data_IF_719103013362
#
_entry.id   IF_719103013362
#
_cell.length_a   1.000
_cell.length_b   1.000
_cell.length_c   1.000
_cell.angle_alpha   90.00
_cell.angle_beta   90.00
_cell.angle_gamma   90.00
#
_symmetry.space_group_name_H-M   'P 1'
#
loop_
_entity.id
_entity.type
_entity.pdbx_description
1 polymer ?
#
# COMPACT_ATOMS: atom_id res chain seq x y z
N UNK A 1 -20.86 16.84 16.68
CA UNK A 1 -22.14 15.07 16.19
C UNK A 1 -23.06 15.96 14.74
N UNK A 2 -22.46 14.70 14.02
CA UNK A 2 -22.79 14.85 12.14
C UNK A 2 -21.26 15.48 11.85
N UNK A 3 -20.48 14.82 11.09
CA UNK A 3 -21.03 13.66 9.71
C UNK A 3 -19.88 13.12 9.61
N UNK A 4 -19.81 11.55 9.45
CA UNK A 4 -18.91 10.89 9.32
C UNK A 4 -19.26 9.63 8.65
N UNK A 5 -20.76 9.32 9.17
CA UNK A 5 -21.46 7.74 9.20
C UNK A 5 -22.54 8.17 7.66
N UNK A 6 -22.59 8.02 6.12
CA UNK A 6 -23.09 7.86 5.61
C UNK A 6 -22.44 7.87 4.43
N UNK A 7 -21.40 6.93 3.82
CA UNK A 7 -20.95 6.40 2.55
C UNK A 7 -21.47 5.51 2.39
N UNK A 8 -22.52 4.22 2.71
CA UNK A 8 -22.93 3.12 1.56
C UNK A 8 -22.88 3.53 0.69
N UNK A 9 -21.63 2.97 0.30
CA UNK A 9 -21.87 3.13 -1.48
C UNK A 9 -22.70 2.04 -2.37
N UNK A 10 -24.12 2.98 -1.94
CA UNK A 10 -25.25 1.76 -3.36
C UNK A 10 -24.96 1.89 -4.38
N UNK A 11 -24.00 1.16 -4.33
CA UNK A 11 -24.06 0.69 -5.73
C UNK A 11 -25.25 -0.87 -6.06
N UNK A 12 -26.53 -0.06 -6.27
CA UNK A 12 -26.95 -0.90 -7.17
C UNK A 12 -26.48 -0.96 -8.55
N UNK A 13 -25.81 -2.20 -8.33
CA UNK A 13 -25.53 -2.87 -9.32
C UNK A 13 -26.65 -2.95 -10.22
N UNK A 14 -26.98 -1.84 -11.24
CA UNK A 14 -27.89 -2.08 -12.25
C UNK A 14 -27.49 -3.34 -12.45
N UNK A 15 -28.16 -4.79 -12.37
CA UNK A 15 -28.44 -5.71 -13.25
C UNK A 15 -29.06 -5.28 -14.54
N UNK A 16 -28.34 -5.36 -15.63
CA UNK A 16 -28.59 -5.00 -17.07
C UNK A 16 -29.20 -6.10 -17.25
N UNK A 17 -30.25 -6.75 -16.82
CA UNK A 17 -31.60 -7.25 -17.43
C UNK A 17 -31.53 -6.85 -18.81
N UNK A 18 -31.41 -7.70 -20.01
CA UNK A 18 -31.01 -8.27 -21.45
C UNK A 18 -32.21 -7.53 -21.71
N UNK A 19 -32.85 -6.80 -21.31
CA UNK A 19 -34.00 -6.38 -22.20
C UNK A 19 -33.90 -4.80 -22.90
N UNK A 20 -33.71 -4.16 -23.85
CA UNK A 20 -34.01 -3.32 -24.33
C UNK A 20 -33.78 -2.00 -23.88
N UNK A 21 -32.31 -1.90 -24.08
CA UNK A 21 -31.62 -0.07 -23.67
C UNK A 21 -30.53 -0.59 -25.22
N UNK A 22 -31.01 0.48 -25.83
CA UNK A 22 -30.05 0.59 -26.96
C UNK A 22 -28.82 1.34 -26.76
N UNK A 23 -27.66 0.90 -26.19
CA UNK A 23 -26.53 1.47 -25.62
C UNK A 23 -25.79 0.75 -26.36
N UNK A 24 -25.54 1.16 -27.63
CA UNK A 24 -23.82 1.38 -28.31
C UNK A 24 -22.66 2.12 -27.92
N UNK A 25 -22.39 0.90 -27.81
CA UNK A 25 -20.68 1.30 -27.12
C UNK A 25 -20.35 1.97 -25.46
N UNK A 26 -20.62 0.92 -24.76
CA UNK A 26 -19.68 0.51 -23.52
C UNK A 26 -18.32 0.46 -23.99
N UNK A 27 -16.93 1.37 -24.39
CA UNK A 27 -16.03 1.11 -24.58
C UNK A 27 -15.13 0.82 -22.86
N UNK A 28 -14.95 -0.09 -22.58
CA UNK A 28 -13.87 -0.61 -21.20
C UNK A 28 -12.78 0.00 -21.58
N UNK A 29 -12.22 1.16 -21.28
CA UNK A 29 -10.57 1.42 -21.73
C UNK A 29 -9.88 0.94 -20.14
N UNK A 30 -9.50 -0.48 -20.42
CA UNK A 30 -8.56 -1.05 -19.56
C UNK A 30 -6.96 0.19 -19.62
N UNK A 31 -7.18 1.33 -18.90
CA UNK A 31 -5.86 1.84 -19.44
C UNK A 31 -4.84 1.22 -17.69
N UNK A 32 -4.36 0.33 -17.83
CA UNK A 32 -3.50 -0.81 -17.35
C UNK A 32 -3.22 -0.48 -16.14
N UNK A 33 -3.20 0.80 -15.49
CA UNK A 33 -2.62 0.77 -14.30
C UNK A 33 -2.91 1.93 -13.49
N UNK A 34 -3.96 2.11 -12.42
CA UNK A 34 -4.15 2.93 -11.69
C UNK A 34 -3.55 2.42 -10.51
N UNK A 35 -3.83 3.11 -9.07
CA UNK A 35 -3.28 2.74 -8.44
C UNK A 35 -3.03 1.04 -7.15
N UNK A 36 -3.64 0.61 -8.18
CA UNK A 36 -3.58 -1.05 -7.43
C UNK A 36 -3.39 -1.88 -9.02
N UNK A 37 -2.58 -3.11 -9.28
CA UNK A 37 -2.57 -4.13 -10.24
C UNK A 37 -4.44 -4.47 -10.49
N UNK A 38 -4.66 -4.28 -11.51
CA UNK A 38 -6.05 -4.65 -12.32
C UNK A 38 -6.78 -3.78 -12.45
N UNK A 39 -6.41 -2.76 -11.81
CA UNK A 39 -7.61 -1.57 -11.36
C UNK A 39 -7.83 -0.77 -13.34
N UNK A 40 -9.07 -0.42 -13.38
CA UNK A 40 -9.71 -0.04 -14.31
C UNK A 40 -10.56 1.41 -14.52
N UNK A 41 -10.39 2.28 -15.15
CA UNK A 41 -11.58 3.57 -15.39
C UNK A 41 -12.59 3.07 -16.12
N UNK A 42 -13.33 3.35 -16.02
CA UNK A 42 -14.84 2.86 -17.05
C UNK A 42 -15.21 4.13 -17.86
N UNK A 43 -15.13 4.10 -19.14
CA UNK A 43 -15.87 5.00 -20.09
C UNK A 43 -17.45 4.38 -20.63
N UNK A 44 -18.19 5.12 -20.55
CA UNK A 44 -19.36 5.02 -21.24
C UNK A 44 -19.79 6.55 -21.90
N UNK A 45 -20.31 5.19 -23.33
CA UNK A 45 -21.13 6.55 -24.28
C UNK A 45 -22.41 5.87 -24.65
N UNK A 46 -23.35 7.25 -24.37
CA UNK A 46 -24.47 6.71 -24.89
C UNK A 46 -24.86 8.29 -25.90
N UNK A 47 -25.31 8.21 -26.95
CA UNK A 47 -25.71 8.54 -27.65
C UNK A 47 -24.14 9.69 -27.92
N UNK A 48 -24.64 10.81 -28.03
CA UNK A 48 -23.51 11.83 -28.14
C UNK A 48 -22.96 12.33 -26.53
N UNK A 49 -23.63 11.83 -25.42
CA UNK A 49 -23.21 12.25 -24.26
C UNK A 49 -22.35 11.58 -24.00
N UNK A 50 -21.00 11.49 -23.48
CA UNK A 50 -19.68 11.09 -22.85
C UNK A 50 -19.24 10.64 -20.97
N UNK A 51 -18.78 9.71 -20.46
CA UNK A 51 -18.91 9.73 -18.75
C UNK A 51 -17.56 8.89 -18.87
N UNK A 52 -16.66 9.37 -17.70
CA UNK A 52 -15.75 8.62 -17.37
C UNK A 52 -15.86 8.80 -15.70
N UNK A 53 -15.49 7.89 -15.45
CA UNK A 53 -15.39 6.95 -13.66
C UNK A 53 -14.01 6.42 -13.69
N UNK A 54 -13.40 7.37 -12.99
CA UNK A 54 -12.05 6.88 -12.82
C UNK A 54 -11.27 6.21 -11.62
N UNK A 55 -12.45 5.79 -10.83
CA UNK A 55 -11.90 5.22 -9.62
C UNK A 55 -10.88 5.83 -9.10
N UNK A 56 -10.11 5.12 -7.91
CA UNK A 56 -8.97 5.57 -7.62
C UNK A 56 -7.63 5.65 -8.19
N UNK A 57 -7.37 6.70 -8.66
CA UNK A 57 -6.12 6.51 -9.94
C UNK A 57 -4.50 7.52 -9.38
N UNK A 58 -3.86 7.30 -9.95
CA UNK A 58 -2.36 8.06 -9.69
C UNK A 58 -1.70 8.36 -11.14
N UNK A 59 -1.32 9.42 -11.26
CA UNK A 59 -1.10 9.41 -12.31
C UNK A 59 0.89 9.85 -12.04
N UNK A 60 1.10 9.87 -10.86
CA UNK A 60 2.72 9.55 -10.86
C UNK A 60 3.02 7.80 -11.13
N UNK A 61 3.91 7.36 -11.95
CA UNK A 61 3.85 6.08 -12.14
C UNK A 61 5.18 5.64 -11.22
N UNK A 62 4.87 5.01 -10.65
CA UNK A 62 5.84 3.54 -9.49
C UNK A 62 7.02 2.12 -9.88
N UNK A 63 7.15 1.81 -9.46
CA UNK A 63 8.71 1.43 -9.96
C UNK A 63 7.45 -0.03 -10.40
N UNK A 64 6.54 -0.45 -10.15
CA UNK A 64 5.56 -1.86 -10.19
C UNK A 64 4.59 -1.01 -10.89
N UNK A 65 4.17 -0.65 -11.17
CA UNK A 65 2.52 0.26 -11.83
C UNK A 65 3.21 1.10 -12.80
N UNK A 66 2.40 1.76 -14.09
CA UNK A 66 2.55 2.64 -14.59
C UNK A 66 1.65 3.66 -14.36
N UNK A 67 1.77 4.71 -15.16
CA UNK A 67 0.70 6.01 -14.82
C UNK A 67 -0.27 5.75 -15.23
N UNK A 68 -1.85 5.93 -14.63
CA UNK A 68 -2.97 6.87 -15.02
C UNK A 68 -2.84 7.05 -16.55
N UNK A 69 -3.34 7.17 -17.62
CA UNK A 69 -3.24 7.56 -18.67
C UNK A 69 -5.27 7.85 -19.16
N UNK A 70 -5.14 8.85 -19.74
CA UNK A 70 -6.46 9.19 -20.24
C UNK A 70 -6.38 10.21 -21.72
N UNK A 71 -7.22 9.36 -22.58
CA UNK A 71 -6.95 10.05 -23.83
C UNK A 71 -7.23 11.06 -24.23
N UNK A 72 -6.92 12.60 -24.91
CA UNK A 72 -8.12 13.45 -24.70
C UNK A 72 -9.41 13.56 -25.73
N UNK A 73 -10.15 12.87 -24.78
CA UNK A 73 -11.66 12.84 -25.00
C UNK A 73 -12.25 13.83 -24.52
N UNK A 74 -13.53 14.37 -25.48
CA UNK A 74 -14.50 15.15 -24.74
C UNK A 74 -15.28 14.70 -24.01
N UNK A 75 -15.53 15.37 -22.67
CA UNK A 75 -16.31 14.35 -21.86
C UNK A 75 -17.51 15.78 -21.81
N UNK A 76 -18.58 14.70 -21.21
CA UNK A 76 -20.05 15.63 -20.54
C UNK A 76 -19.89 15.78 -19.35
N UNK A 77 -19.58 14.42 -18.90
CA UNK A 77 -19.57 14.00 -17.07
C UNK A 77 -18.05 13.44 -16.73
N UNK A 78 -17.53 13.69 -15.32
CA UNK A 78 -16.32 13.14 -15.15
C UNK A 78 -16.65 12.54 -13.58
N UNK A 79 -16.46 11.66 -13.21
CA UNK A 79 -16.26 10.93 -11.59
C UNK A 79 -15.33 10.80 -11.23
N UNK A 80 -14.53 11.50 -10.26
CA UNK A 80 -13.28 11.28 -9.78
C UNK A 80 -12.99 11.48 -8.31
N UNK A 81 -12.26 10.99 -7.62
CA UNK A 81 -11.86 10.86 -6.48
C UNK A 81 -11.21 12.19 -6.15
N UNK A 82 -10.88 12.45 -4.65
CA UNK A 82 -10.57 13.42 -4.40
C UNK A 82 -9.84 13.69 -3.12
N UNK A 83 -9.47 12.23 -2.61
CA UNK A 83 -9.05 11.55 -1.74
C UNK A 83 -8.04 12.61 -1.12
N UNK A 84 -6.63 13.46 -2.14
CA UNK A 84 -5.83 13.85 -1.73
C UNK A 84 -5.82 15.10 -2.15
N UNK A 85 -6.66 15.93 -2.60
CA UNK A 85 -7.07 16.99 -3.28
C UNK A 85 -6.41 18.41 -2.33
N UNK A 86 -6.37 18.25 -1.30
CA UNK A 86 -6.03 19.64 -0.67
C UNK A 86 -4.05 19.21 -0.48
N UNK A 87 -3.86 18.37 -0.62
CA UNK A 87 -2.35 18.03 -0.42
C UNK A 87 -1.39 17.65 -1.24
N UNK A 88 -0.64 18.85 -0.96
CA UNK A 88 0.80 18.63 -1.94
C UNK A 88 1.69 17.07 -1.56
N UNK A 89 2.18 16.41 -2.29
CA UNK A 89 2.69 15.13 -1.96
C UNK A 89 4.35 15.68 -2.46
N UNK A 90 4.85 15.44 -1.17
CA UNK A 90 6.69 15.22 -1.79
C UNK A 90 7.32 15.12 -3.20
N UNK A 91 8.17 15.14 -3.12
CA UNK A 91 8.72 14.35 -4.31
C UNK A 91 8.92 12.79 -3.82
N UNK A 92 8.48 11.84 -4.52
CA UNK A 92 9.04 10.37 -4.80
C UNK A 92 10.22 10.05 -4.21
N UNK A 93 11.62 10.34 -4.80
CA UNK A 93 12.55 10.34 -4.42
C UNK A 93 13.37 10.69 -3.49
N UNK A 94 12.38 11.66 -2.77
CA UNK A 94 13.06 12.24 -1.16
C UNK A 94 12.56 11.28 0.02
N UNK A 95 11.17 11.05 0.07
CA UNK A 95 10.82 9.93 0.53
C UNK A 95 10.99 8.99 0.54
N UNK A 96 11.61 8.26 0.03
CA UNK A 96 12.15 6.78 -0.88
C UNK A 96 13.58 7.16 0.04
N UNK A 97 13.99 8.02 -0.19
CA UNK A 97 15.67 8.42 0.53
C UNK A 97 15.42 8.29 2.31
N UNK A 98 14.68 8.81 2.17
CA UNK A 98 13.92 9.20 3.95
C UNK A 98 13.85 8.17 4.49
N UNK A 99 12.98 7.10 4.12
CA UNK A 99 12.65 6.14 4.04
C UNK A 99 13.86 5.06 4.97
N UNK A 100 14.37 5.15 2.96
CA UNK A 100 15.35 3.82 3.12
C UNK A 100 16.77 4.35 4.35
N UNK A 101 16.96 5.85 4.17
CA UNK A 101 17.56 5.98 5.57
C UNK A 101 17.28 6.01 7.08
N UNK A 102 15.97 6.09 7.26
CA UNK A 102 15.62 5.72 9.01
C UNK A 102 15.10 4.09 8.59
N UNK A 103 15.37 3.52 7.65
CA UNK A 103 15.55 2.13 7.99
C UNK A 103 16.64 1.28 8.17
N UNK A 104 17.67 2.03 7.66
CA UNK A 104 19.20 1.81 7.42
C UNK A 104 19.77 1.84 8.86
N UNK A 105 19.49 3.11 9.20
CA UNK A 105 19.86 3.86 10.32
C UNK A 105 19.46 2.53 12.14
N UNK A 106 18.11 2.01 11.78
CA UNK A 106 17.30 1.61 12.96
C UNK A 106 17.99 0.07 12.82
N UNK A 107 18.13 -0.80 11.40
CA UNK A 107 18.77 -1.67 11.71
C UNK A 107 20.67 -1.84 11.77
N UNK A 108 21.10 -0.80 11.60
CA UNK A 108 22.29 -0.77 12.56
C UNK A 108 22.54 -0.39 13.54
N UNK A 109 21.68 -0.17 14.31
CA UNK A 109 21.09 0.22 15.86
C UNK A 109 21.03 -0.86 16.15
N UNK A 110 21.13 -2.29 15.75
CA UNK A 110 20.33 -3.63 15.82
C UNK A 110 18.69 -3.86 16.38
N UNK A 111 18.09 -2.97 15.78
CA UNK A 111 16.83 -2.35 15.77
C UNK A 111 15.77 -2.91 14.67
N UNK A 112 14.13 -3.36 15.57
CA UNK A 112 13.82 -4.45 14.82
C UNK A 112 12.98 -3.00 13.84
N UNK A 113 12.41 -2.89 12.59
CA UNK A 113 11.63 -2.36 11.82
C UNK A 113 10.31 -2.94 11.45
N UNK A 114 9.07 -2.71 12.44
CA UNK A 114 7.49 -2.88 11.74
C UNK A 114 6.91 -2.02 10.79
N UNK A 115 6.47 -2.78 9.66
CA UNK A 115 5.99 -1.93 8.60
C UNK A 115 4.62 -2.19 8.40
N UNK A 116 3.57 -2.11 9.05
CA UNK A 116 2.37 -2.05 9.00
C UNK A 116 1.69 -2.28 6.90
N UNK A 117 1.36 -2.85 6.84
CA UNK A 117 0.72 -3.20 5.02
C UNK A 117 -0.56 -3.97 5.20
N UNK A 118 -1.39 -3.44 3.92
CA UNK A 118 -2.40 -3.97 3.43
C UNK A 118 -1.94 -5.62 2.55
N UNK A 119 -2.26 -6.94 2.90
CA UNK A 119 -1.94 -8.18 2.55
C UNK A 119 -1.74 -7.86 1.06
N UNK A 120 -2.90 -7.44 0.37
CA UNK A 120 -2.78 -6.90 -1.19
C UNK A 120 -2.88 -5.73 -1.10
N UNK A 121 -1.84 -4.93 -1.45
CA UNK A 121 -1.81 -3.19 -1.47
C UNK A 121 -0.45 -2.75 -2.32
N UNK A 122 -0.57 -1.94 -3.48
CA UNK A 122 0.79 -1.16 -3.68
C UNK A 122 2.04 -0.40 -2.78
N UNK A 123 1.15 -0.51 -1.68
CA UNK A 123 2.92 0.07 -0.21
C UNK A 123 3.43 -1.25 -0.29
N UNK A 124 3.21 -2.34 -0.34
CA UNK A 124 3.92 -3.57 0.25
C UNK A 124 4.45 -3.91 -1.07
N UNK A 125 4.02 -3.95 -2.05
CA UNK A 125 5.31 -4.56 -3.61
C UNK A 125 6.05 -3.24 -3.33
N UNK A 126 5.65 -2.27 -3.28
CA UNK A 126 6.58 -0.99 -3.84
C UNK A 126 7.39 -1.13 -2.77
N UNK A 127 7.23 -1.15 -1.71
CA UNK A 127 8.61 -1.27 -0.49
C UNK A 127 9.58 -2.44 -0.39
N UNK A 128 8.61 -3.67 -1.20
CA UNK A 128 9.47 -4.30 -1.15
C UNK A 128 10.52 -4.35 -2.01
N UNK A 129 10.18 -4.47 -3.31
CA UNK A 129 11.08 -4.02 -4.61
C UNK A 129 12.35 -2.53 -3.98
N UNK A 130 11.61 -1.83 -3.32
CA UNK A 130 12.35 -0.84 -2.65
C UNK A 130 13.63 -1.21 -2.16
N UNK A 131 13.42 -1.99 -0.93
CA UNK A 131 14.23 -2.33 0.25
C UNK A 131 15.18 -3.83 -0.55
N UNK A 132 14.53 -4.24 -1.79
CA UNK A 132 15.34 -5.46 -2.05
C UNK A 132 16.59 -5.22 -3.07
N UNK A 133 16.32 -4.05 -3.93
CA UNK A 133 17.32 -3.08 -4.57
C UNK A 133 17.94 -2.53 -3.60
N UNK A 134 18.03 -1.56 -2.49
CA UNK A 134 18.87 -1.03 -1.62
C UNK A 134 19.85 -2.10 -1.12
N UNK A 135 19.45 -3.26 -0.63
CA UNK A 135 20.08 -4.19 0.21
C UNK A 135 20.95 -4.95 -0.84
N UNK A 136 21.01 -4.94 -2.10
CA UNK A 136 21.95 -5.69 -3.39
C UNK A 136 22.98 -4.43 -3.28
N UNK A 137 22.56 -2.99 -3.58
CA UNK A 137 23.44 -2.55 -3.87
C UNK A 137 24.06 -2.08 -2.78
N UNK A 138 23.61 -1.90 -1.70
CA UNK A 138 24.84 -2.19 -0.04
C UNK A 138 25.32 -3.28 0.28
N UNK A 139 25.10 -4.40 -0.61
CA UNK A 139 25.22 -5.67 -0.06
C UNK A 139 24.80 -5.45 1.75
N UNK A 140 23.73 -5.28 2.08
CA UNK A 140 23.11 -5.52 3.04
C UNK A 140 22.90 -6.98 3.31
N UNK A 141 22.15 -7.67 4.51
CA UNK A 141 21.99 -8.99 4.51
C UNK A 141 21.07 -9.32 5.86
N UNK A 142 20.33 -8.16 6.51
CA UNK A 142 19.40 -7.82 7.12
C UNK A 142 18.58 -8.60 6.46
N UNK A 143 17.36 -9.94 7.44
CA UNK A 143 16.13 -10.89 6.73
C UNK A 143 15.01 -9.56 6.55
N UNK A 144 14.33 -10.18 5.68
CA UNK A 144 13.33 -9.03 5.32
C UNK A 144 12.27 -10.03 5.68
N UNK A 145 11.13 -10.00 6.35
CA UNK A 145 9.81 -11.10 6.50
C UNK A 145 8.68 -10.22 6.43
N UNK A 146 7.52 -11.10 6.00
CA UNK A 146 6.25 -10.56 5.35
C UNK A 146 5.93 -11.50 6.53
N UNK A 147 4.30 -11.26 6.66
CA UNK A 147 3.60 -11.76 7.70
C UNK A 147 2.87 -12.95 6.31
N UNK A 148 2.34 -14.16 6.88
CA UNK A 148 1.71 -15.42 6.71
C UNK A 148 0.41 -15.01 6.19
N UNK A 149 -0.34 -15.85 4.84
CA UNK A 149 -1.42 -15.49 4.71
C UNK A 149 -1.27 -15.33 3.35
N UNK A 150 -2.33 -14.32 2.97
CA UNK A 150 -2.73 -13.47 1.67
C UNK A 150 -1.80 -12.63 1.44
N UNK A 151 -0.80 -12.31 1.78
CA UNK A 151 0.78 -11.48 1.66
C UNK A 151 1.91 -12.66 0.72
N UNK A 152 1.71 -13.87 1.17
CA UNK A 152 2.41 -14.78 0.20
C UNK A 152 1.69 -15.45 -1.23
N UNK A 153 0.51 -15.29 -0.75
CA UNK A 153 -0.43 -15.60 -2.12
C UNK A 153 -0.38 -14.45 -3.30
N UNK A 154 -0.16 -12.63 -2.84
CA UNK A 154 -0.25 -11.98 -3.29
C UNK A 154 0.92 -12.16 -4.58
N UNK A 155 2.37 -12.07 -3.83
CA UNK A 155 2.91 -12.59 -4.79
C UNK A 155 3.23 -13.56 -5.98
N UNK A 156 2.44 -14.74 -5.40
CA UNK A 156 2.43 -15.39 -6.72
C UNK A 156 1.64 -14.96 -7.60
N UNK A 157 0.04 -14.00 -7.30
CA UNK A 157 -0.69 -13.46 -8.13
C UNK A 157 0.06 -12.36 -8.89
N UNK A 158 0.61 -11.69 -8.35
CA UNK A 158 1.49 -10.20 -9.34
C UNK A 158 2.64 -11.19 -10.12
N UNK A 159 3.01 -11.94 -9.64
CA UNK A 159 3.86 -12.91 -10.88
C UNK A 159 3.42 -13.30 -12.37
N UNK A 160 2.29 -13.95 -11.48
CA UNK A 160 1.67 -14.19 -12.58
C UNK A 160 0.57 -13.13 -13.37
N UNK A 161 0.11 -11.90 -13.19
CA UNK A 161 -0.60 -10.89 -13.74
C UNK A 161 0.76 -9.64 -14.36
N UNK A 162 1.85 -10.07 -14.42
CA UNK A 162 3.12 -9.34 -14.51
C UNK A 162 2.76 -8.84 -16.02
N UNK A 163 2.11 -8.86 -16.94
CA UNK A 163 1.77 -8.24 -17.90
C UNK A 163 0.54 -6.80 -17.69
N UNK A 164 0.26 -7.30 -16.39
CA UNK A 164 -0.31 -5.73 -16.47
C UNK A 164 0.35 -4.73 -15.26
N UNK A 165 1.97 -5.09 -15.20
CA UNK A 165 2.75 -3.98 -14.44
C UNK A 165 3.22 -2.63 -15.91
N UNK A 166 4.35 -2.54 -14.68
CA UNK A 166 4.87 -0.86 -16.12
C UNK A 166 5.52 -1.98 -16.71
N UNK A 167 5.83 -1.22 -17.61
CA UNK A 167 6.49 -1.39 -19.36
C UNK A 167 8.13 -2.04 -18.60
N UNK A 168 8.82 -1.54 -18.03
CA UNK A 168 10.17 -1.38 -17.05
C UNK A 168 10.30 -2.62 -16.34
N UNK A 169 9.14 -3.04 -15.60
CA UNK A 169 9.21 -4.46 -15.04
C UNK A 169 8.95 -5.40 -15.81
N UNK A 170 8.39 -5.74 -17.19
CA UNK A 170 8.32 -6.45 -18.05
C UNK A 170 9.43 -6.58 -18.84
N UNK A 171 9.99 -5.50 -19.11
CA UNK A 171 11.52 -5.81 -19.94
C UNK A 171 12.32 -6.22 -18.93
N UNK A 172 12.31 -5.88 -17.28
CA UNK A 172 13.59 -6.48 -16.65
C UNK A 172 12.77 -7.85 -16.73
N UNK A 173 11.48 -8.33 -16.42
CA UNK A 173 11.14 -9.90 -16.65
C UNK A 173 11.80 -10.54 -17.41
N UNK A 174 12.65 -10.97 -18.33
CA UNK A 174 13.07 -11.40 -19.30
C UNK A 174 14.71 -11.65 -18.28
N UNK A 175 15.16 -11.10 -17.44
CA UNK A 175 16.44 -11.03 -17.03
C UNK A 175 16.35 -11.64 -15.96
N UNK A 176 15.50 -11.06 -15.10
CA UNK A 176 14.87 -11.40 -13.71
C UNK A 176 13.97 -10.39 -13.53
N UNK A 177 12.79 -11.83 -12.55
CA UNK A 177 11.66 -11.18 -11.98
C UNK A 177 11.83 -10.69 -10.50
N UNK A 178 11.17 -9.49 -11.13
CA UNK A 178 11.05 -8.03 -10.18
C UNK A 178 10.67 -8.54 -8.76
N UNK A 179 10.02 -9.63 -8.46
CA UNK A 179 8.70 -10.24 -7.75
C UNK A 179 8.96 -11.52 -7.39
N UNK A 180 10.62 -11.83 -7.56
CA UNK A 180 11.16 -12.81 -7.13
C UNK A 180 12.42 -12.21 -5.82
N UNK A 181 11.70 -12.19 -4.38
CA UNK A 181 12.63 -12.01 -3.94
C UNK A 181 13.75 -12.64 -3.16
N UNK A 182 15.18 -12.51 -2.84
CA UNK A 182 16.21 -13.21 -2.51
C UNK A 182 15.75 -13.34 -1.21
N UNK A 183 15.65 -11.94 -0.47
CA UNK A 183 16.00 -11.89 0.78
C UNK A 183 14.77 -11.55 1.36
N UNK A 184 13.58 -11.95 1.07
CA UNK A 184 12.09 -11.85 1.85
C UNK A 184 11.70 -13.49 2.18
N UNK A 185 11.08 -13.84 3.14
CA UNK A 185 11.16 -14.98 3.70
C UNK A 185 9.96 -14.74 4.95
N UNK A 186 9.17 -15.84 4.95
CA UNK A 186 8.11 -15.96 5.74
C UNK A 186 8.43 -15.50 6.97
N UNK A 187 7.76 -14.56 7.78
CA UNK A 187 7.73 -14.74 9.23
C UNK A 187 7.06 -15.70 9.89
N UNK A 188 7.70 -16.34 10.83
CA UNK A 188 7.05 -17.69 11.75
C UNK A 188 6.84 -16.85 13.20
N UNK A 189 5.65 -16.78 13.92
CA UNK A 189 5.23 -16.14 14.90
C UNK A 189 6.79 -16.23 16.22
N UNK A 190 6.83 -17.19 16.18
CA UNK A 190 7.87 -17.33 17.23
C UNK A 190 9.14 -16.86 17.00
N UNK A 191 9.25 -15.87 16.06
CA UNK A 191 10.03 -14.80 15.85
C UNK A 191 10.00 -13.62 16.18
N UNK A 192 8.82 -13.27 16.94
CA UNK A 192 8.18 -11.97 17.47
C UNK A 192 9.52 -11.29 18.50
N UNK A 193 9.68 -12.75 19.26
CA UNK A 193 10.88 -12.41 20.39
C UNK A 193 12.76 -12.66 19.93
N UNK A 194 12.70 -13.36 18.85
CA UNK A 194 14.00 -13.85 18.52
C UNK A 194 14.97 -12.47 18.44
N UNK A 195 16.14 -12.61 18.89
CA UNK A 195 17.24 -11.58 18.89
C UNK A 195 17.57 -10.83 17.72
N UNK A 196 17.73 -9.54 16.98
CA UNK A 196 18.29 -9.20 16.45
C UNK A 196 17.89 -8.36 15.41
N UNK A 197 18.33 -7.79 14.43
CA UNK A 197 17.98 -6.66 13.56
C UNK A 197 17.01 -7.30 11.90
N UNK A 198 15.44 -7.20 12.05
CA UNK A 198 15.00 -7.61 11.48
C UNK A 198 14.06 -6.34 10.51
N UNK A 199 13.66 -6.64 9.30
CA UNK A 199 12.57 -6.14 8.90
C UNK A 199 11.55 -6.91 8.59
N UNK A 200 10.10 -6.29 9.30
CA UNK A 200 8.73 -7.40 9.00
C UNK A 200 7.58 -6.27 8.77
N UNK A 201 6.81 -6.25 7.40
CA UNK A 201 6.13 -6.31 6.74
C UNK A 201 4.68 -7.55 7.56
N UNK A 202 4.49 -6.40 8.29
CA UNK A 202 2.93 -7.11 9.02
C UNK A 202 1.29 -6.63 8.47
N UNK A 203 0.25 -7.16 8.73
CA UNK A 203 -1.01 -7.07 8.31
C UNK A 203 -1.91 -6.96 9.91
N UNK A 204 -2.99 -6.06 9.28
CA UNK A 204 -3.15 -5.06 8.37
C UNK A 204 -2.33 -3.51 8.48
N UNK A 205 -2.40 -2.93 7.84
CA UNK A 205 -1.59 -1.15 7.50
C UNK A 205 -2.05 -0.48 8.42
N UNK A 206 -3.07 -0.35 9.00
CA UNK A 206 -3.90 0.75 10.26
C UNK A 206 -3.68 0.27 11.69
N UNK A 207 -2.73 -0.84 12.12
CA UNK A 207 -2.60 -1.62 13.10
C UNK A 207 -3.76 -1.17 14.27
N UNK A 208 -5.21 -1.74 13.32
CA UNK A 208 -6.24 -1.86 14.17
C UNK A 208 -6.74 -3.29 14.92
N UNK A 209 -5.62 -4.37 14.14
CA UNK A 209 -6.17 -5.53 14.56
C UNK A 209 -5.07 -6.47 14.22
N UNK A 210 -5.37 -7.86 14.38
CA UNK A 210 -4.93 -8.86 13.90
C UNK A 210 -3.46 -8.74 14.07
N UNK A 211 -2.33 -9.52 13.43
CA UNK A 211 -0.85 -9.70 13.36
C UNK A 211 0.03 -8.29 13.47
N UNK A 212 -0.10 -7.12 12.90
CA UNK A 212 0.41 -6.16 12.79
C UNK A 212 0.10 -5.34 14.31
N UNK A 213 -1.16 -5.67 15.03
CA UNK A 213 -0.85 -5.17 16.50
C UNK A 213 -0.53 -6.28 17.53
N UNK A 214 -0.50 -7.28 17.33
CA UNK A 214 0.30 -8.42 17.73
C UNK A 214 1.67 -7.83 18.14
N UNK A 215 2.67 -7.43 17.13
CA UNK A 215 4.10 -6.96 16.92
C UNK A 215 4.13 -5.58 17.52
N UNK A 216 3.29 -5.12 17.30
CA UNK A 216 3.21 -3.72 17.83
C UNK A 216 3.45 -3.86 19.42
N UNK A 217 2.51 -4.35 19.82
CA UNK A 217 2.38 -4.14 21.35
C UNK A 217 3.69 -4.66 21.83
N UNK A 218 4.83 -5.54 21.07
CA UNK A 218 5.73 -6.06 21.65
C UNK A 218 6.99 -5.50 21.53
N UNK A 219 6.99 -4.61 19.97
CA UNK A 219 8.13 -3.83 19.49
C UNK A 219 7.88 -2.17 19.76
N UNK A 220 6.50 -1.58 20.35
CA UNK A 220 6.61 -0.26 20.27
C UNK A 220 7.29 0.05 21.87
N UNK A 221 7.37 -0.82 22.99
CA UNK A 221 8.17 -0.30 24.15
C UNK A 221 9.75 -0.18 23.95
N UNK A 222 10.62 -0.87 23.04
CA UNK A 222 11.81 -0.02 22.73
C UNK A 222 11.89 0.86 21.93
N UNK A 223 12.99 1.60 22.68
CA UNK A 223 13.59 2.70 21.56
C UNK A 223 14.30 2.60 20.30
N UNK A 224 14.72 1.42 20.13
CA UNK A 224 15.71 0.63 18.97
C UNK A 224 14.88 0.63 17.60
N UNK A 225 13.39 -0.02 17.89
CA UNK A 225 12.63 -0.19 17.14
C UNK A 225 12.44 1.30 16.26
N UNK A 226 11.73 0.59 14.90
CA UNK A 226 11.05 2.06 14.17
C UNK A 226 9.82 0.98 13.87
N UNK A 227 8.93 2.12 13.54
CA UNK A 227 7.48 1.85 13.05
C UNK A 227 6.99 2.59 11.82
N UNK A 228 7.30 2.20 10.52
CA UNK A 228 7.02 2.89 9.21
C UNK A 228 5.96 2.66 9.00
N UNK A 229 4.44 4.00 8.93
CA UNK A 229 3.17 3.73 8.99
C UNK A 229 3.24 4.14 7.42
N UNK A 230 1.92 3.29 6.76
CA UNK A 230 1.70 3.70 5.61
C UNK A 230 0.98 4.87 5.46
N UNK A 231 0.80 5.76 4.16
CA UNK A 231 1.16 7.69 4.37
C UNK A 231 -0.70 7.95 4.63
N UNK A 232 -1.48 6.89 4.75
CA UNK A 232 -3.05 7.38 5.46
C UNK A 232 -3.57 6.42 6.02
N UNK A 233 -3.55 6.68 7.45
CA UNK A 233 -4.85 6.09 8.24
C UNK A 233 -5.97 6.53 8.92
N UNK A 234 -7.36 5.92 9.26
CA UNK A 234 -8.35 6.62 9.48
C UNK A 234 -8.39 6.96 10.71
N UNK A 235 -8.95 8.12 10.91
CA UNK A 235 -9.25 8.48 12.28
C UNK A 235 -9.87 7.66 13.27
N UNK A 236 -9.62 7.65 14.42
CA UNK A 236 -9.64 6.43 15.39
C UNK A 236 -8.83 5.37 15.33
N UNK A 237 -8.17 5.21 14.41
CA UNK A 237 -7.13 3.27 14.03
C UNK A 237 -5.25 4.12 14.71
N UNK A 238 -4.73 2.87 15.47
CA UNK A 238 -3.66 3.41 16.43
C UNK A 238 -2.73 3.41 15.18
N UNK A 239 -2.81 3.40 14.06
CA UNK A 239 -2.10 4.48 12.87
C UNK A 239 -2.29 5.68 12.93
N UNK A 240 -3.23 6.51 12.90
CA UNK A 240 -3.68 7.65 13.13
C UNK A 240 -3.43 8.38 14.22
N UNK A 241 -3.29 7.54 15.37
CA UNK A 241 -3.13 8.27 16.74
C UNK A 241 -1.22 8.00 16.57
N UNK A 242 -0.78 7.47 16.00
CA UNK A 242 1.20 7.69 16.31
C UNK A 242 1.22 8.52 15.27
N UNK A 243 0.61 8.98 13.95
CA UNK A 243 0.84 9.87 12.74
C UNK A 243 0.29 10.98 13.38
N UNK A 244 -0.47 11.06 14.33
CA UNK A 244 -1.17 12.32 14.80
C UNK A 244 -0.20 13.42 15.91
N UNK A 245 0.10 12.69 16.78
CA UNK A 245 1.32 13.69 18.04
C UNK A 245 1.91 12.67 18.78
N UNK A 246 2.73 11.87 17.82
CA UNK A 246 3.86 10.95 18.72
C UNK A 246 3.95 10.82 19.84
N UNK A 247 2.86 9.72 19.70
CA UNK A 247 1.98 9.80 21.37
C UNK A 247 3.32 8.73 22.41
N UNK A 248 3.54 8.98 23.84
CA UNK A 248 4.14 8.31 24.36
C UNK A 248 3.42 6.94 24.87
N UNK A 249 2.07 7.51 24.93
CA UNK A 249 1.20 5.88 25.37
C UNK A 249 -0.53 5.93 24.52
N UNK A 250 -0.35 4.79 23.98
CA UNK A 250 -1.42 4.40 23.39
C UNK A 250 -2.47 3.43 24.12
N UNK A 251 -3.74 4.22 24.50
CA UNK A 251 -4.51 3.10 24.65
C UNK A 251 -5.17 2.39 23.56
N UNK A 252 -5.47 1.11 23.23
CA UNK A 252 -5.97 0.37 22.72
C UNK A 252 -7.73 -0.27 23.51
N UNK A 253 -7.35 -0.64 24.46
CA UNK A 253 -8.57 -0.64 25.38
C UNK A 253 -8.37 -0.35 26.46
N UNK A 254 -9.61 -0.30 27.82
CA UNK A 254 -9.91 -0.09 29.25
C UNK A 254 -8.95 -0.73 29.47
N UNK A 255 -8.50 -1.51 29.57
CA UNK A 255 -7.44 -2.52 30.30
C UNK A 255 -6.28 -2.41 30.01
N UNK A 256 -5.88 -2.15 28.56
CA UNK A 256 -4.81 -2.47 27.41
C UNK A 256 -4.11 -1.27 27.08
N UNK A 257 -2.89 -0.51 28.06
CA UNK A 257 -2.17 0.67 27.54
C UNK A 257 -1.01 0.37 27.18
N UNK A 258 -0.33 0.77 25.86
CA UNK A 258 1.03 0.13 25.43
C UNK A 258 2.13 1.74 25.72
N UNK A 259 3.31 1.74 25.87
CA UNK A 259 4.20 2.13 26.02
C UNK A 259 5.06 2.38 24.40
N UNK A 260 4.44 3.27 23.69
CA UNK A 260 5.62 3.70 22.50
C UNK A 260 6.52 4.70 22.90
N UNK A 261 7.94 4.18 22.95
CA UNK A 261 9.14 4.52 22.78
C UNK A 261 9.96 4.24 21.54
N UNK A 262 9.31 3.50 20.72
CA UNK A 262 9.94 3.16 19.52
C UNK A 262 10.13 4.22 18.30
N UNK A 263 10.56 5.16 17.56
CA UNK A 263 10.30 5.91 16.48
C UNK A 263 9.41 5.27 15.45
N UNK A 264 8.16 6.48 15.18
CA UNK A 264 7.53 6.28 14.22
C UNK A 264 7.62 7.30 13.31
N UNK A 265 7.90 6.67 12.04
CA UNK A 265 7.58 7.17 10.63
C UNK A 265 7.19 7.05 9.24
N UNK A 266 5.90 7.97 8.60
CA UNK A 266 5.61 7.58 7.61
C UNK A 266 6.04 6.81 6.08
N UNK A 267 5.92 6.40 5.07
CA UNK A 267 6.46 5.70 4.07
C UNK A 267 5.99 6.60 3.02
#
# INVERSE_FOLDING_TARGET
MTSAQSFFLLLHIFSISTSTVNAECAYLYFNHVLKVLGAAMFYAKVGDAAMVYTGDYNMTPDRHLGAAQIDRMQLDLLITESTYATTIRDSKYAREREFLKAVHNCLASGGKVLIPTFALGRAQQELCVLLDDYWERMNLKFPIYVSAGLTVQANMYYKMLISWTSQKVKETYTTRNAFDFKNVQKFDRSMIDAPGPCVLFATPGMISSGFSLEVFKRWAPSKLNLITLPGYCVAGTVGHKLMSGKPTKIDLDKDTQIDVQCQASIC
#
